data_IF_578766782136
#
_entry.id   IF_578766782136
#
_cell.length_a   1.000
_cell.length_b   1.000
_cell.length_c   1.000
_cell.angle_alpha   90.00
_cell.angle_beta   90.00
_cell.angle_gamma   90.00
#
_symmetry.space_group_name_H-M   'P 1'
#
loop_
_entity.id
_entity.type
_entity.pdbx_description
1 polymer ?
#
# COMPACT_ATOMS: atom_id res chain seq x y z
N UNK A 1 -2.25 -5.68 -35.33
CA UNK A 1 -1.02 -5.55 -34.31
C UNK A 1 -0.38 -5.74 -32.91
N UNK A 2 0.03 -6.69 -32.32
CA UNK A 2 0.14 -6.91 -31.15
C UNK A 2 1.79 -5.69 -30.61
N UNK A 3 1.58 -4.92 -30.13
CA UNK A 3 2.43 -3.98 -29.96
C UNK A 3 3.34 -4.98 -28.20
N UNK A 4 4.19 -5.53 -28.33
CA UNK A 4 5.12 -6.14 -26.91
C UNK A 4 6.50 -5.61 -27.01
N UNK A 5 6.03 -5.17 -25.57
CA UNK A 5 7.28 -5.06 -24.96
C UNK A 5 7.44 -5.25 -23.15
N UNK A 6 8.32 -5.17 -22.42
CA UNK A 6 8.04 -5.37 -21.13
C UNK A 6 7.50 -4.47 -20.42
N UNK A 7 7.44 -2.97 -20.10
CA UNK A 7 6.88 -2.48 -19.68
C UNK A 7 5.25 -2.69 -20.04
N UNK A 8 5.03 -3.31 -20.81
CA UNK A 8 3.39 -3.42 -21.00
C UNK A 8 2.85 -4.85 -20.19
N UNK A 9 4.08 -5.60 -20.86
CA UNK A 9 4.03 -7.28 -20.20
C UNK A 9 3.35 -7.30 -19.25
N UNK A 10 4.69 -6.27 -18.08
CA UNK A 10 4.56 -6.26 -16.82
C UNK A 10 3.02 -5.43 -16.13
N UNK A 11 2.66 -4.61 -16.91
CA UNK A 11 1.47 -4.09 -16.98
C UNK A 11 0.11 -4.85 -16.53
N UNK A 12 0.26 -5.84 -17.86
CA UNK A 12 -0.71 -6.85 -18.11
C UNK A 12 -0.96 -7.91 -17.27
N UNK A 13 0.24 -8.19 -16.67
CA UNK A 13 0.68 -9.53 -16.05
C UNK A 13 0.56 -9.16 -14.31
N UNK A 14 0.32 -7.80 -13.83
CA UNK A 14 -0.20 -7.06 -12.84
C UNK A 14 -1.38 -8.23 -11.99
N UNK A 15 -1.02 -8.31 -10.62
CA UNK A 15 -2.59 -8.87 -9.98
C UNK A 15 -2.52 -8.05 -8.36
N UNK A 16 -3.57 -8.02 -8.13
CA UNK A 16 -3.74 -7.97 -6.65
C UNK A 16 -3.81 -9.02 -6.03
N UNK A 17 -2.16 -9.01 -5.25
CA UNK A 17 -1.99 -9.95 -4.50
C UNK A 17 -2.20 -9.89 -2.63
N UNK A 18 -3.26 -10.45 -2.46
CA UNK A 18 -3.52 -10.75 -1.02
C UNK A 18 -3.08 -11.78 -0.14
N UNK A 19 -2.07 -12.78 -0.58
CA UNK A 19 -1.26 -13.10 0.28
C UNK A 19 -0.30 -13.54 -0.05
N UNK A 20 0.56 -13.41 0.98
CA UNK A 20 2.32 -13.24 1.61
C UNK A 20 2.80 -14.39 1.58
N UNK A 21 4.13 -14.07 1.46
CA UNK A 21 4.88 -15.14 1.73
C UNK A 21 5.51 -14.94 3.59
N UNK A 22 5.76 -15.24 4.39
CA UNK A 22 6.06 -15.10 5.80
C UNK A 22 7.54 -15.14 6.15
N UNK A 23 8.24 -13.88 4.76
CA UNK A 23 9.64 -13.96 3.87
C UNK A 23 9.89 -12.34 3.69
N UNK A 24 10.93 -11.94 4.80
CA UNK A 24 10.74 -10.46 4.42
C UNK A 24 11.66 -9.91 2.92
N UNK A 25 11.30 -9.33 2.23
CA UNK A 25 12.48 -8.74 1.11
C UNK A 25 14.15 -8.24 1.03
N UNK A 26 14.69 -8.86 0.48
CA UNK A 26 16.19 -8.17 0.48
C UNK A 26 15.60 -6.89 0.41
N UNK A 27 16.97 -5.71 1.29
CA UNK A 27 16.87 -4.24 1.48
C UNK A 27 17.09 -3.80 0.26
N UNK A 28 17.96 -3.89 -0.53
CA UNK A 28 18.37 -3.90 -2.06
C UNK A 28 16.79 -3.98 -3.15
N UNK A 29 16.12 -4.73 -2.90
CA UNK A 29 14.84 -4.84 -3.57
C UNK A 29 13.76 -3.93 -3.15
N UNK A 30 13.81 -3.43 -1.66
CA UNK A 30 13.15 -2.60 -1.09
C UNK A 30 13.09 -1.02 -1.23
N UNK A 31 14.95 -0.93 -1.58
CA UNK A 31 15.12 0.03 -2.23
C UNK A 31 14.65 0.26 -3.40
N UNK A 32 15.01 -0.53 -4.37
CA UNK A 32 14.43 -0.61 -5.83
C UNK A 32 13.32 -0.18 -6.09
N UNK A 33 12.19 -0.77 -5.22
CA UNK A 33 10.91 -0.47 -5.16
C UNK A 33 10.25 1.04 -4.74
N UNK A 34 11.04 1.91 -3.35
CA UNK A 34 10.76 3.02 -3.36
C UNK A 34 11.47 4.03 -4.22
N UNK A 35 12.62 3.42 -4.66
CA UNK A 35 13.60 4.80 -5.47
C UNK A 35 12.15 4.61 -6.75
N UNK A 36 11.85 3.71 -6.92
CA UNK A 36 10.54 3.67 -8.17
C UNK A 36 9.34 4.17 -8.33
N UNK A 37 8.66 4.21 -6.82
CA UNK A 37 7.80 5.45 -6.48
C UNK A 37 8.37 6.76 -6.21
N UNK A 38 9.79 6.96 -6.14
CA UNK A 38 9.62 8.66 -5.94
C UNK A 38 10.18 9.12 -7.42
N UNK A 39 9.73 8.28 -8.35
CA UNK A 39 10.14 9.03 -9.94
C UNK A 39 8.61 9.24 -10.66
N UNK A 40 7.45 8.58 -9.32
CA UNK A 40 6.28 9.03 -9.86
C UNK A 40 6.14 10.39 -10.17
N UNK A 41 5.04 10.87 -11.42
CA UNK A 41 4.97 12.29 -11.43
C UNK A 41 4.18 12.72 -10.30
N UNK A 42 4.00 14.24 -10.13
CA UNK A 42 3.04 14.87 -8.60
C UNK A 42 2.46 16.27 -9.65
N UNK A 43 1.54 16.64 -9.10
CA UNK A 43 1.23 18.11 -9.59
C UNK A 43 1.74 18.88 -9.51
N UNK A 44 2.55 19.29 -10.28
CA UNK A 44 3.48 20.59 -10.66
C UNK A 44 5.13 20.40 -9.96
N UNK A 45 5.01 18.97 -10.47
CA UNK A 45 6.10 18.13 -9.67
C UNK A 45 6.40 18.25 -8.48
N UNK A 46 5.68 18.90 -7.83
CA UNK A 46 6.22 19.58 -6.32
C UNK A 46 6.50 18.07 -5.35
N UNK A 47 6.32 17.13 -5.18
CA UNK A 47 7.28 15.58 -5.01
C UNK A 47 6.64 15.42 -3.33
N UNK A 48 5.70 16.00 -3.07
CA UNK A 48 4.88 16.02 -1.66
C UNK A 48 5.26 14.93 -1.41
N UNK A 49 5.59 13.60 -1.37
CA UNK A 49 4.79 12.37 -1.42
C UNK A 49 6.08 12.16 -0.04
N UNK A 50 5.41 11.05 0.79
CA UNK A 50 6.26 10.63 2.02
C UNK A 50 6.61 8.94 1.79
N UNK A 51 7.17 8.80 2.06
CA UNK A 51 7.04 6.81 2.07
C UNK A 51 7.75 6.03 3.50
N UNK A 52 6.52 5.63 3.93
CA UNK A 52 6.94 4.70 5.50
C UNK A 52 6.94 3.78 5.27
N UNK A 53 8.33 2.97 5.75
CA UNK A 53 8.06 1.36 6.07
C UNK A 53 7.96 1.01 6.92
N UNK A 54 7.03 0.10 7.13
CA UNK A 54 6.95 -1.27 8.62
C UNK A 54 7.27 -1.98 8.13
N UNK A 55 8.40 -2.99 8.87
CA UNK A 55 8.46 -4.51 8.95
C UNK A 55 8.07 -5.04 10.35
N UNK A 56 7.52 -4.12 11.64
CA UNK A 56 7.42 -4.80 12.58
C UNK A 56 5.97 -5.47 12.79
N UNK A 57 5.82 -6.84 12.91
CA UNK A 57 4.95 -7.21 12.76
C UNK A 57 3.91 -6.55 13.66
N UNK A 58 4.10 -6.77 15.29
CA UNK A 58 3.66 -6.28 16.42
C UNK A 58 3.03 -4.84 15.96
N UNK A 59 3.72 -3.71 15.17
CA UNK A 59 2.90 -2.65 14.82
C UNK A 59 2.05 -2.79 13.87
N UNK A 60 2.17 -3.79 12.64
CA UNK A 60 0.96 -3.96 11.95
C UNK A 60 0.01 -4.49 12.41
N UNK A 61 0.21 -5.47 13.01
CA UNK A 61 -0.81 -6.08 14.09
C UNK A 61 -2.32 -4.81 14.70
N UNK A 62 -1.29 -4.38 15.52
CA UNK A 62 -1.95 -2.80 16.30
C UNK A 62 -2.65 -2.12 15.81
N UNK A 63 -2.09 -1.65 14.15
CA UNK A 63 -2.73 -0.58 13.17
C UNK A 63 -3.78 -1.54 12.72
N UNK A 64 -3.90 -3.07 12.17
CA UNK A 64 -5.27 -3.39 12.00
C UNK A 64 -6.25 -3.81 12.79
N UNK A 65 -5.49 -3.87 13.85
CA UNK A 65 -7.04 -4.30 15.02
C UNK A 65 -7.35 -2.76 15.29
N UNK A 66 -6.66 -1.72 14.99
CA UNK A 66 -7.21 -0.05 15.34
C UNK A 66 -8.21 -0.09 14.33
N UNK A 67 -7.66 -0.62 12.69
CA UNK A 67 -8.25 -0.05 11.33
C UNK A 67 -9.40 -0.56 11.52
N UNK A 68 -9.65 -2.31 12.10
CA UNK A 68 -10.74 -2.57 11.77
C UNK A 68 -12.08 -2.45 12.99
N UNK A 69 -11.15 -2.12 14.15
CA UNK A 69 -12.23 -1.33 14.88
C UNK A 69 -12.89 0.12 14.59
N UNK A 70 -12.28 0.82 13.71
CA UNK A 70 -12.90 2.02 12.92
C UNK A 70 -14.16 1.38 11.73
N UNK A 71 -13.42 0.58 11.41
CA UNK A 71 -14.30 -0.30 10.03
C UNK A 71 -15.79 -0.86 10.79
N UNK A 72 -15.81 -0.92 11.80
CA UNK A 72 -17.06 -1.18 12.72
C UNK A 72 -18.03 -0.11 13.22
N UNK A 73 -17.33 0.84 12.81
CA UNK A 73 -18.21 1.77 13.76
C UNK A 73 -18.66 2.74 12.03
N UNK A 74 -18.42 2.13 10.81
CA UNK A 74 -18.46 2.73 9.82
C UNK A 74 -20.57 2.27 9.62
N UNK A 75 -21.10 3.49 8.96
CA UNK A 75 -22.43 3.21 8.06
C UNK A 75 -22.54 2.27 6.95
N UNK A 76 -21.92 1.74 6.41
CA UNK A 76 -21.33 1.25 4.98
C UNK A 76 -21.45 -0.52 5.74
N UNK A 77 -22.67 -1.09 4.89
CA UNK A 77 -22.69 -2.60 5.46
C UNK A 77 -21.36 -3.44 5.74
N UNK A 78 -20.50 -3.50 4.35
CA UNK A 78 -19.75 -4.20 4.31
C UNK A 78 -18.40 -3.92 4.31
N UNK A 79 -18.15 -2.81 5.02
CA UNK A 79 -17.04 -2.58 6.26
C UNK A 79 -17.08 -2.47 7.49
N UNK A 80 -18.60 -2.80 7.66
CA UNK A 80 -18.66 -3.15 8.98
C UNK A 80 -18.48 -4.71 9.17
N UNK A 81 -18.99 -5.80 8.14
CA UNK A 81 -18.47 -6.89 7.72
C UNK A 81 -17.42 -7.12 7.84
N UNK A 82 -16.47 -6.30 6.81
CA UNK A 82 -14.64 -6.67 7.01
C UNK A 82 -14.50 -6.27 8.67
N UNK A 83 -14.60 -5.31 9.06
CA UNK A 83 -14.35 -4.73 10.61
C UNK A 83 -14.75 -6.25 11.53
N UNK A 84 -15.42 -7.02 11.44
CA UNK A 84 -15.85 -8.12 11.88
C UNK A 84 -15.68 -9.10 11.89
N UNK A 85 -14.82 -9.98 10.63
CA UNK A 85 -14.15 -10.39 10.19
C UNK A 85 -12.79 -11.02 10.70
N UNK A 86 -12.78 -12.21 11.64
CA UNK A 86 -11.57 -12.82 12.18
C UNK A 86 -10.87 -12.73 11.51
N UNK A 87 -11.01 -13.29 10.01
CA UNK A 87 -9.80 -13.45 9.32
C UNK A 87 -9.34 -12.94 8.85
N UNK A 88 -9.86 -11.46 8.14
CA UNK A 88 -9.53 -10.34 7.59
C UNK A 88 -8.08 -9.51 8.84
N UNK A 89 -6.85 -9.28 7.94
CA UNK A 89 -6.02 -8.40 8.27
C UNK A 89 -5.46 -6.97 7.37
N UNK A 90 -5.55 -5.90 8.19
CA UNK A 90 -5.99 -4.84 6.62
C UNK A 90 -4.82 -4.53 5.88
N UNK A 91 -3.71 -5.47 6.41
CA UNK A 91 -2.60 -5.53 5.41
C UNK A 91 -2.50 -7.00 5.11
N UNK A 92 -3.02 -7.69 5.10
CA UNK A 92 -3.00 -9.44 4.57
C UNK A 92 -1.89 -10.47 5.28
N UNK A 93 -1.29 -9.77 5.87
CA UNK A 93 -0.28 -10.14 7.16
C UNK A 93 1.20 -10.06 5.75
N UNK A 94 1.17 -9.31 5.28
CA UNK A 94 2.05 -8.56 4.62
C UNK A 94 3.60 -8.31 5.20
N UNK A 95 4.75 -9.15 5.31
CA UNK A 95 5.80 -8.97 5.97
C UNK A 95 6.34 -7.74 6.03
N UNK A 96 6.37 -6.67 5.20
CA UNK A 96 6.84 -5.41 4.87
C UNK A 96 5.33 -4.76 4.16
N UNK A 97 5.22 -3.47 4.93
CA UNK A 97 4.24 -2.48 4.34
C UNK A 97 4.69 -1.10 4.22
N UNK A 98 4.56 -0.45 2.96
CA UNK A 98 4.69 0.76 2.46
C UNK A 98 3.54 1.59 2.37
N UNK A 99 3.72 2.54 3.22
CA UNK A 99 2.58 3.26 2.97
C UNK A 99 2.94 4.87 2.63
N UNK A 100 2.32 5.38 1.27
CA UNK A 100 2.43 6.77 0.34
C UNK A 100 1.66 7.57 0.92
N UNK A 101 2.18 8.38 1.70
CA UNK A 101 1.20 9.81 1.99
C UNK A 101 1.81 10.74 1.30
N UNK A 102 0.93 12.18 1.77
CA UNK A 102 1.67 13.38 1.24
C UNK A 102 1.24 14.51 2.06
N UNK A 103 2.49 15.41 1.70
CA UNK A 103 2.03 16.74 3.16
C UNK A 103 0.55 17.42 1.80
N UNK A 104 -0.57 17.73 2.91
CA UNK A 104 -1.15 18.99 2.39
C UNK A 104 -0.40 20.11 1.94
N UNK A 105 -0.28 20.59 0.77
CA UNK A 105 -0.45 21.67 -0.14
C UNK A 105 0.65 22.77 0.12
N UNK A 106 1.72 21.75 -0.40
CA UNK A 106 2.63 23.18 -1.27
C UNK A 106 1.73 23.81 -2.39
N UNK A 107 0.72 22.99 -3.25
CA UNK A 107 0.45 23.35 -4.51
C UNK A 107 -1.26 23.88 -4.09
N UNK A 108 -1.79 24.69 -4.41
CA UNK A 108 -3.03 25.04 -4.38
C UNK A 108 -4.35 23.93 -4.80
N UNK A 109 -4.92 23.31 -4.71
CA UNK A 109 -5.70 22.42 -5.06
C UNK A 109 -6.82 23.40 -6.05
N UNK A 110 -7.08 23.85 -5.96
CA UNK A 110 -7.85 25.31 -6.85
C UNK A 110 -7.28 26.28 -7.47
#
# INVERSE_FOLDING_TARGET
MTIDNLVLDTIRKRRSVRRFRDLQIPDETLRAIVEAGDWAPSACNDQSWHFTLIQDRQLMDRISVASKEALRRSETKWMVDLGNNPDFHVFYRAPTVLIASYRENAVDPH
#
